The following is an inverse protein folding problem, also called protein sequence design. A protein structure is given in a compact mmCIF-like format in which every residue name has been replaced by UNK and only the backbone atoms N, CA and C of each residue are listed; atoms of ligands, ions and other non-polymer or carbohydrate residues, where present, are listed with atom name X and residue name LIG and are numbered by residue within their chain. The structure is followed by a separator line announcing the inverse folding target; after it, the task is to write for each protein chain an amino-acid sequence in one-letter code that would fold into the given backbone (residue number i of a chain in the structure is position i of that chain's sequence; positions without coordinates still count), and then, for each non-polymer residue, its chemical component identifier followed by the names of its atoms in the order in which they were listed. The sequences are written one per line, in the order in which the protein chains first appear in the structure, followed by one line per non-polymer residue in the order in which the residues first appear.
data_IF_010651620691
#
_entry.id   IF_010651620691
#
_cell.length_a   1.000
_cell.length_b   1.000
_cell.length_c   1.000
_cell.angle_alpha   90.00
_cell.angle_beta   90.00
_cell.angle_gamma   90.00
#
_symmetry.space_group_name_H-M   'P 1'
#
loop_
_entity.id
_entity.type
_entity.pdbx_description
1 polymer ?
#
# COMPACT_ATOMS: atom_id res chain seq x y z
N UNK A 1 0.29 3.15 2.60
CA UNK A 1 -0.67 2.80 3.60
C UNK A 1 -1.15 1.77 2.70
N UNK A 2 -1.39 0.73 3.62
CA UNK A 2 -1.78 -0.60 3.07
C UNK A 2 -3.22 -0.61 3.01
N UNK A 3 -3.58 -1.16 2.12
CA UNK A 3 -5.13 -1.11 2.17
C UNK A 3 -5.26 -3.15 1.90
N UNK A 4 -5.81 -3.35 2.91
CA UNK A 4 -5.76 -4.97 3.95
C UNK A 4 -7.48 -5.67 3.99
N UNK A 5 -7.79 -6.93 3.25
CA UNK A 5 -8.85 -7.57 3.89
C UNK A 5 -8.39 -8.82 4.13
N UNK A 6 -9.18 -9.42 5.07
CA UNK A 6 -8.94 -11.15 5.50
C UNK A 6 -9.17 -12.17 4.02
N UNK A 7 -10.39 -11.49 3.07
CA UNK A 7 -10.56 -11.84 1.93
C UNK A 7 -9.73 -11.87 0.95
N UNK A 8 -9.17 -10.98 1.09
CA UNK A 8 -8.12 -10.65 0.17
C UNK A 8 -6.85 -11.76 -0.22
N UNK A 9 -6.85 -12.71 -1.08
CA UNK A 9 -6.11 -13.71 -1.21
C UNK A 9 -4.62 -12.49 -1.76
N UNK A 10 -4.35 -12.08 -2.71
CA UNK A 10 -3.60 -10.71 -3.27
C UNK A 10 -3.34 -9.94 -2.33
N UNK A 11 -3.97 -9.64 -1.05
CA UNK A 11 -3.41 -8.95 -0.06
C UNK A 11 -2.41 -9.92 1.03
N UNK A 12 -2.77 -11.29 1.29
CA UNK A 12 -2.14 -12.00 1.85
C UNK A 12 -0.57 -12.19 1.24
N UNK A 13 -0.64 -12.46 -0.12
CA UNK A 13 0.44 -12.63 -0.61
C UNK A 13 1.91 -11.65 -0.59
N UNK A 14 0.70 -10.21 -0.70
CA UNK A 14 2.20 -9.13 -0.63
C UNK A 14 2.38 -8.93 0.92
N UNK A 15 1.80 -9.45 1.86
CA UNK A 15 2.59 -9.57 3.15
C UNK A 15 3.20 -10.49 3.91
N UNK A 16 2.69 -11.43 2.81
CA UNK A 16 4.22 -12.85 3.07
C UNK A 16 5.17 -12.70 2.49
N UNK A 17 5.63 -12.33 1.16
CA UNK A 17 5.99 -12.20 0.19
C UNK A 17 6.87 -11.22 -0.19
N UNK A 18 6.04 -10.14 -0.38
CA UNK A 18 6.99 -8.83 -0.64
C UNK A 18 7.44 -7.88 0.37
N UNK A 19 6.10 -7.83 1.57
CA UNK A 19 6.79 -6.91 2.74
C UNK A 19 7.49 -7.45 3.54
N UNK A 20 7.93 -8.92 3.40
CA UNK A 20 9.08 -9.76 4.17
C UNK A 20 10.26 -9.76 3.44
N UNK A 21 10.26 -9.54 1.77
CA UNK A 21 11.61 -9.38 1.84
C UNK A 21 11.87 -8.52 2.04
N UNK A 22 14.01 -8.85 2.02
CA UNK A 22 14.89 -8.16 2.23
C UNK A 22 15.10 -6.99 1.66
N UNK A 23 15.03 -6.72 0.47
CA UNK A 23 15.00 -5.16 -0.29
C UNK A 23 13.65 -4.60 0.41
N UNK A 24 12.66 -4.85 0.57
CA UNK A 24 11.62 -4.06 0.28
C UNK A 24 12.08 -3.67 2.51
N UNK A 25 12.08 -4.93 3.13
CA UNK A 25 12.51 -3.82 5.03
C UNK A 25 13.36 -3.25 4.82
N UNK A 26 14.50 -3.69 3.91
CA UNK A 26 15.85 -2.43 3.79
C UNK A 26 15.28 -0.93 3.69
N UNK A 27 13.86 -0.76 3.15
CA UNK A 27 13.45 0.39 2.86
C UNK A 27 12.64 1.26 3.71
N UNK A 28 11.53 0.14 4.23
CA UNK A 28 10.38 0.71 5.45
C UNK A 28 11.28 1.57 6.69
N UNK A 29 12.20 1.25 7.03
CA UNK A 29 12.23 1.94 8.23
C UNK A 29 11.80 3.27 8.02
N UNK A 30 12.23 4.15 6.59
CA UNK A 30 12.10 5.85 5.98
C UNK A 30 10.90 6.23 6.19
N UNK A 31 9.66 5.23 6.13
CA UNK A 31 8.00 5.61 6.54
C UNK A 31 7.90 5.65 7.51
N UNK A 32 6.53 5.76 7.58
CA UNK A 32 5.50 5.64 8.72
C UNK A 32 4.43 4.69 7.74
N UNK A 33 4.03 3.75 8.93
CA UNK A 33 3.80 2.24 8.18
C UNK A 33 2.46 2.37 8.45
N UNK A 34 1.02 2.29 7.70
CA UNK A 34 0.03 2.81 8.16
C UNK A 34 -0.87 1.58 7.05
N UNK A 35 -2.17 0.70 8.43
CA UNK A 35 -2.77 -0.47 7.40
C UNK A 35 -3.98 0.10 7.78
N UNK A 36 -5.29 -0.09 6.56
CA UNK A 36 -6.28 -0.23 6.64
C UNK A 36 -6.98 -0.98 6.03
N UNK A 37 -7.55 -2.04 7.45
CA UNK A 37 -8.35 -3.20 7.45
C UNK A 37 -9.71 -3.08 6.76
N UNK A 38 -10.11 -3.40 5.54
CA UNK A 38 -11.65 -2.94 5.18
C UNK A 38 -12.72 -4.52 5.01
N UNK A 39 -12.04 -5.57 6.00
CA UNK A 39 -12.63 -6.92 5.92
C UNK A 39 -14.11 -7.01 6.04
N UNK A 40 -14.74 -6.07 6.84
CA UNK A 40 -15.61 -5.29 7.12
C UNK A 40 -16.78 -5.33 6.05
N UNK A 41 -16.06 -4.10 5.16
CA UNK A 41 -16.55 -3.37 3.95
C UNK A 41 -17.72 -3.24 3.90
N UNK A 42 -18.06 -2.36 5.22
CA UNK A 42 -19.50 -1.51 5.67
C UNK A 42 -19.53 -0.33 4.72
N UNK A 43 -20.45 0.49 4.85
CA UNK A 43 -20.58 1.59 3.99
C UNK A 43 -19.23 2.63 3.86
N UNK A 44 -19.02 2.94 5.99
CA UNK A 44 -17.51 3.81 5.76
C UNK A 44 -16.69 3.43 4.83
N UNK A 45 -16.02 2.41 4.76
CA UNK A 45 -14.98 1.87 4.42
C UNK A 45 -14.92 1.89 2.90
N UNK A 46 -16.30 1.35 2.34
CA UNK A 46 -16.76 1.45 0.94
C UNK A 46 -16.89 2.61 0.35
N UNK A 47 -17.04 3.74 1.13
CA UNK A 47 -16.80 5.08 0.88
C UNK A 47 -15.85 6.09 0.62
N UNK A 48 -14.55 5.42 1.93
CA UNK A 48 -12.76 5.43 1.67
C UNK A 48 -12.91 4.90 0.11
N UNK A 49 -12.78 3.73 -0.11
CA UNK A 49 -13.02 3.42 -0.82
C UNK A 49 -13.31 4.43 -2.37
N UNK A 50 -13.91 4.14 -2.18
CA UNK A 50 -15.05 5.72 -3.43
C UNK A 50 -14.06 6.79 -3.68
N UNK A 51 -13.42 7.44 -2.63
CA UNK A 51 -12.59 8.71 -2.33
C UNK A 51 -11.32 8.60 -3.00
N UNK A 52 -10.86 7.46 -2.84
CA UNK A 52 -9.50 7.31 -3.35
C UNK A 52 -9.95 6.78 -4.65
N UNK A 53 -10.69 6.17 -5.23
CA UNK A 53 -10.73 5.56 -6.22
C UNK A 53 -10.39 4.39 -7.11
N UNK A 54 -10.47 3.65 -5.70
CA UNK A 54 -10.05 2.45 -5.18
C UNK A 54 -11.02 1.22 -5.62
N UNK A 55 -11.13 -0.02 -6.44
CA UNK A 55 -12.36 -0.94 -6.03
C UNK A 55 -11.98 -2.26 -5.38
N UNK A 56 -10.67 -1.75 -4.61
CA UNK A 56 -10.67 -2.63 -3.17
C UNK A 56 -9.60 -3.19 -3.04
N UNK A 57 -8.82 -4.06 -2.55
CA UNK A 57 -7.55 -4.53 -1.95
C UNK A 57 -7.02 -5.45 -3.21
N UNK A 58 -5.86 -5.28 -3.28
CA UNK A 58 -5.09 -4.88 -2.36
C UNK A 58 -4.29 -3.29 -2.95
N UNK A 59 -3.86 -2.53 -2.40
CA UNK A 59 -3.29 -1.26 -2.23
C UNK A 59 -2.00 -0.98 -1.76
N UNK A 60 -1.44 -0.03 -2.42
CA UNK A 60 -0.61 1.12 -1.40
C UNK A 60 -0.38 2.05 -2.43
N UNK A 61 -0.91 3.10 -1.15
CA UNK A 61 -0.84 4.36 -1.53
C UNK A 61 0.48 5.34 -0.17
N UNK A 62 0.96 6.34 -0.93
CA UNK A 62 1.95 6.58 -0.94
C UNK A 62 1.79 8.36 -0.58
N UNK A 63 2.07 8.85 0.63
CA UNK A 63 1.85 9.89 0.85
C UNK A 63 3.04 10.95 1.47
N UNK A 64 3.59 12.39 1.01
CA UNK A 64 4.29 13.16 1.37
C UNK A 64 3.86 13.40 3.03
N UNK A 65 4.72 13.79 3.38
CA UNK A 65 5.24 14.50 4.71
C UNK A 65 3.62 15.35 5.31
N UNK A 66 3.77 16.22 4.41
CA UNK A 66 2.36 17.02 4.65
C UNK A 66 1.18 16.46 4.14
N UNK A 67 1.14 15.20 3.63
CA UNK A 67 -0.42 14.70 3.87
C UNK A 67 -0.78 14.38 2.26
N UNK A 68 -0.31 15.29 1.26
CA UNK A 68 -0.43 15.13 -0.11
C UNK A 68 -0.21 13.93 -1.07
N UNK A 69 -1.07 13.08 -1.28
CA UNK A 69 -0.53 11.64 -2.04
C UNK A 69 0.20 11.91 -3.13
N UNK A 70 1.17 10.86 -3.66
CA UNK A 70 1.63 10.73 -4.40
C UNK A 70 1.12 9.79 -5.46
N UNK A 71 0.05 9.94 -5.97
CA UNK A 71 -1.26 9.31 -7.05
C UNK A 71 -0.36 8.19 -8.17
N UNK A 72 1.21 8.85 -9.00
CA UNK A 72 2.22 8.44 -9.27
C UNK A 72 2.68 6.69 -9.08
N UNK A 73 2.83 6.75 -7.94
CA UNK A 73 3.55 5.69 -7.07
C UNK A 73 2.59 4.65 -6.63
N UNK A 74 1.16 4.87 -6.79
CA UNK A 74 0.25 3.92 -6.31
C UNK A 74 0.59 2.78 -6.97
N UNK A 75 -0.03 1.48 -5.97
CA UNK A 75 0.21 -0.04 -6.34
C UNK A 75 -1.03 -0.03 -6.34
N UNK A 76 -1.76 -1.26 -7.46
CA UNK A 76 -3.10 -1.70 -7.44
C UNK A 76 -2.99 -2.74 -7.76
N UNK A 77 -3.37 -3.61 -7.03
CA UNK A 77 -3.40 -5.19 -7.24
C UNK A 77 -2.15 -5.68 -6.99
N UNK A 78 -1.70 -6.85 -7.18
CA UNK A 78 -0.46 -7.59 -6.51
C UNK A 78 1.13 -6.79 -7.78
N UNK A 79 2.03 -6.79 -7.08
CA UNK A 79 3.45 -6.69 -6.99
C UNK A 79 4.41 -6.95 -6.60
N UNK A 80 5.34 -7.55 -6.91
CA UNK A 80 6.21 -7.80 -6.53
C UNK A 80 7.83 -7.43 -5.59
N UNK A 81 8.31 -8.14 -4.93
CA UNK A 81 9.27 -7.50 -4.01
C UNK A 81 10.07 -6.38 -4.62
N UNK A 82 10.72 -6.79 -6.55
CA UNK A 82 11.77 -5.68 -6.82
C UNK A 82 10.70 -4.10 -7.28
N UNK A 83 9.65 -4.58 -7.20
CA UNK A 83 9.13 -3.36 -7.99
C UNK A 83 8.46 -2.71 -6.75
N UNK A 84 7.88 -3.10 -5.91
CA UNK A 84 7.83 -2.23 -4.56
C UNK A 84 8.74 -1.69 -3.87
N UNK A 85 10.18 -2.26 -3.68
CA UNK A 85 11.50 -1.36 -3.72
C UNK A 85 11.78 -0.21 -4.65
N UNK A 86 11.31 -0.44 -5.66
CA UNK A 86 11.51 0.77 -7.28
C UNK A 86 10.91 1.90 -6.72
N UNK A 87 9.60 1.53 -6.08
CA UNK A 87 8.70 2.25 -5.66
C UNK A 87 9.21 3.67 -4.54
N UNK A 88 9.18 2.67 -3.68
CA UNK A 88 9.94 3.16 -1.74
C UNK A 88 11.01 3.77 -2.08
N UNK A 89 12.05 3.47 -3.29
CA UNK A 89 13.26 4.28 -3.73
C UNK A 89 12.96 5.41 -4.30
N UNK A 90 11.91 5.73 -4.96
CA UNK A 90 11.54 6.75 -5.79
C UNK A 90 10.59 7.82 -4.75
N UNK A 91 9.67 7.37 -3.90
CA UNK A 91 9.56 8.35 -2.62
C UNK A 91 10.28 8.94 -2.19
N UNK A 92 11.25 7.79 -1.68
CA UNK A 92 12.31 8.54 -0.73
C UNK A 92 12.70 9.70 -1.55
N UNK A 93 13.26 9.63 -2.68
CA UNK A 93 13.96 10.74 -3.64
C UNK A 93 13.20 12.08 -3.78
N UNK A 94 12.18 11.72 -2.95
CA UNK A 94 11.19 13.02 -2.99
C UNK A 94 11.12 13.79 -1.54
N UNK A 95 11.35 13.57 -1.01
CA UNK A 95 11.41 14.23 0.65
C UNK A 95 12.58 15.30 0.71
#
# INVERSE_FOLDING_TARGET
LDWYADWCISCKVIERQVLTDPTVQARLPAYRLLRFDITESNPAQRGLLDRYNLFGPPAILFFAPGGDEWSDLRVIGEIDAAGLAERLRRAATRQ
#
